data_IF_131672653354
#
_entry.id   IF_131672653354
#
_cell.length_a   1.000
_cell.length_b   1.000
_cell.length_c   1.000
_cell.angle_alpha   90.00
_cell.angle_beta   90.00
_cell.angle_gamma   90.00
#
_symmetry.space_group_name_H-M   'P 1'
#
loop_
_entity.id
_entity.type
_entity.pdbx_description
1 polymer ?
#
# COMPACT_ATOMS: atom_id res chain seq x y z
N UNK A 1 -20.75 -11.46 -21.90
CA UNK A 1 -19.84 -11.71 -21.78
C UNK A 1 -18.49 -11.04 -20.82
N UNK A 2 -17.66 -10.88 -22.72
CA UNK A 2 -16.47 -9.97 -22.02
C UNK A 2 -16.96 -8.49 -22.03
N UNK A 3 -17.40 -7.99 -21.43
CA UNK A 3 -17.81 -6.38 -20.47
C UNK A 3 -18.08 -6.80 -19.15
N UNK A 4 -18.29 -8.28 -18.84
CA UNK A 4 -18.31 -8.28 -17.24
C UNK A 4 -17.25 -8.30 -16.47
N UNK A 5 -16.64 -9.48 -17.47
CA UNK A 5 -14.76 -9.74 -17.17
C UNK A 5 -14.26 -8.18 -17.57
N UNK A 6 -14.08 -7.59 -18.17
CA UNK A 6 -13.84 -6.45 -18.02
C UNK A 6 -13.54 -5.32 -16.77
N UNK A 7 -15.04 -5.09 -16.57
CA UNK A 7 -15.26 -4.52 -15.03
C UNK A 7 -15.12 -5.10 -13.87
N UNK A 8 -15.36 -6.37 -13.96
CA UNK A 8 -14.36 -7.25 -12.44
C UNK A 8 -13.59 -6.96 -12.95
N UNK A 9 -12.12 -7.04 -13.94
CA UNK A 9 -10.93 -6.56 -13.49
C UNK A 9 -10.47 -5.12 -13.00
N UNK A 10 -11.53 -4.36 -13.77
CA UNK A 10 -11.47 -2.73 -13.20
C UNK A 10 -11.40 -2.43 -11.63
N UNK A 11 -12.49 -3.19 -11.42
CA UNK A 11 -12.92 -3.30 -9.92
C UNK A 11 -11.44 -3.95 -9.03
N UNK A 12 -10.75 -4.84 -9.31
CA UNK A 12 -10.21 -5.62 -8.43
C UNK A 12 -8.40 -4.93 -8.74
N UNK A 13 -8.67 -4.04 -10.01
CA UNK A 13 -7.17 -3.23 -10.40
C UNK A 13 -7.86 -1.81 -9.05
N UNK A 14 -8.62 -1.32 -9.13
CA UNK A 14 -8.68 0.11 -8.09
C UNK A 14 -8.67 -0.63 -7.01
N UNK A 15 -8.95 -1.86 -6.57
CA UNK A 15 -9.05 -1.97 -4.64
C UNK A 15 -7.62 -2.68 -4.32
N UNK A 16 -7.22 -3.31 -5.24
CA UNK A 16 -5.09 -3.36 -5.37
C UNK A 16 -4.55 -2.46 -5.22
N UNK A 17 -4.91 -1.43 -5.54
CA UNK A 17 -4.31 0.04 -5.70
C UNK A 17 -4.62 0.81 -4.53
N UNK A 18 -5.73 0.36 -3.96
CA UNK A 18 -6.31 1.91 -2.87
C UNK A 18 -5.61 1.23 -1.60
N UNK A 19 -5.03 -0.08 -1.34
CA UNK A 19 -5.13 -0.64 0.11
C UNK A 19 -4.07 0.51 0.68
N UNK A 20 -4.70 0.92 1.92
CA UNK A 20 -3.32 1.43 2.87
C UNK A 20 -2.10 0.38 2.81
N UNK A 21 -0.94 1.25 2.28
CA UNK A 21 0.15 1.29 2.62
C UNK A 21 0.89 1.95 3.40
N UNK A 22 1.88 1.60 3.92
CA UNK A 22 2.76 2.25 4.99
C UNK A 22 4.11 2.67 3.79
N UNK A 23 4.54 4.15 4.37
CA UNK A 23 5.36 4.58 3.61
C UNK A 23 7.05 4.93 4.46
N UNK A 24 7.44 4.26 3.59
CA UNK A 24 9.10 4.22 3.98
C UNK A 24 9.68 5.20 3.32
N UNK A 25 11.06 5.76 4.20
CA UNK A 25 11.64 6.78 3.44
C UNK A 25 13.40 5.87 4.12
N UNK A 26 13.78 6.11 2.96
CA UNK A 26 15.24 5.40 2.96
C UNK A 26 15.28 3.98 3.12
N UNK A 27 14.18 3.13 3.02
CA UNK A 27 14.06 1.97 3.64
C UNK A 27 12.99 1.00 3.37
N UNK A 28 12.66 -0.30 2.90
CA UNK A 28 11.18 -0.75 2.65
C UNK A 28 10.81 -1.51 3.81
N UNK A 29 9.50 -2.14 4.12
CA UNK A 29 9.45 -3.12 5.23
C UNK A 29 10.33 -4.32 5.11
N UNK A 30 10.37 -4.62 6.61
CA UNK A 30 11.50 -5.22 6.65
C UNK A 30 13.09 -5.21 6.81
N UNK A 31 13.18 -3.84 6.20
CA UNK A 31 14.62 -3.56 6.33
C UNK A 31 15.24 -2.89 7.19
N UNK A 32 14.30 -2.78 8.28
CA UNK A 32 15.29 -2.78 9.46
C UNK A 32 16.00 -0.95 9.24
N UNK A 33 15.39 -0.13 8.78
CA UNK A 33 16.36 0.90 8.35
C UNK A 33 15.27 2.19 7.95
N UNK A 34 15.60 3.36 7.87
CA UNK A 34 14.72 4.49 7.85
C UNK A 34 13.69 4.95 8.30
N UNK A 35 13.15 5.85 7.86
CA UNK A 35 11.57 5.81 8.84
C UNK A 35 10.58 5.40 7.82
N UNK A 36 9.36 5.17 9.05
CA UNK A 36 7.87 4.26 8.72
C UNK A 36 7.29 5.51 8.57
N UNK A 37 5.84 5.89 7.86
CA UNK A 37 4.78 6.25 7.70
C UNK A 37 4.04 5.42 8.33
N UNK A 38 3.53 5.53 9.41
CA UNK A 38 2.23 4.26 9.45
C UNK A 38 1.17 5.37 9.76
N UNK A 39 0.11 4.38 8.72
CA UNK A 39 -0.55 5.35 7.92
C UNK A 39 -2.57 4.87 8.95
N UNK A 40 -2.31 3.71 9.36
CA UNK A 40 -3.70 3.75 10.64
C UNK A 40 -3.26 4.52 12.14
N UNK A 41 -2.14 4.94 12.10
CA UNK A 41 -2.11 5.59 13.53
C UNK A 41 -1.96 6.98 13.03
N UNK A 42 -1.30 7.49 12.24
CA UNK A 42 -1.26 9.01 11.50
C UNK A 42 0.15 9.66 11.59
N UNK A 43 0.90 8.29 12.22
CA UNK A 43 2.56 8.68 12.91
C UNK A 43 3.76 8.37 12.19
N UNK A 44 4.82 9.14 12.57
CA UNK A 44 6.28 9.06 11.82
C UNK A 44 7.39 7.88 13.39
N UNK A 45 8.05 6.80 12.95
CA UNK A 45 8.79 6.48 13.83
C UNK A 45 10.24 5.46 13.00
N UNK A 46 10.99 4.86 13.54
CA UNK A 46 11.99 4.60 12.99
C UNK A 46 11.54 2.94 11.80
N UNK A 47 11.89 2.68 11.07
CA UNK A 47 11.70 1.44 9.96
C UNK A 47 12.25 0.47 11.09
N UNK A 48 11.67 -0.56 12.03
CA UNK A 48 12.22 -1.28 13.36
C UNK A 48 12.26 -2.92 12.74
#
# INVERSE_FOLDING_TARGET
>A
MKKLILAALAVLFIAACSQPKDIYFNGSEGSHSGLKYDKANASFGVNR
#
